data_IF_797289029516
#
_entry.id   IF_797289029516
#
_cell.length_a   1.000
_cell.length_b   1.000
_cell.length_c   1.000
_cell.angle_alpha   90.00
_cell.angle_beta   90.00
_cell.angle_gamma   90.00
#
_symmetry.space_group_name_H-M   'P 1'
#
loop_
_entity.id
_entity.type
_entity.pdbx_description
1 polymer ?
#
# COMPACT_ATOMS: atom_id res chain seq x y z
N UNK A 1 22.72 0.72 7.73
CA UNK A 1 22.28 -0.21 8.38
C UNK A 1 20.49 -0.74 7.71
N UNK A 2 20.10 -1.97 7.95
CA UNK A 2 18.77 -2.44 7.61
C UNK A 2 18.40 -3.03 8.79
N UNK A 3 17.42 -2.01 9.32
CA UNK A 3 16.76 -2.80 10.83
C UNK A 3 15.41 -3.29 10.56
N UNK A 4 15.79 -4.76 11.19
CA UNK A 4 14.94 -5.49 10.67
C UNK A 4 13.83 -5.84 12.81
N UNK A 5 12.16 -5.26 12.49
CA UNK A 5 11.89 -5.40 13.99
C UNK A 5 10.46 -4.45 13.94
N UNK A 6 10.03 -4.22 15.06
CA UNK A 6 8.81 -3.24 15.67
C UNK A 6 9.34 -1.76 15.07
N UNK A 7 8.31 -1.26 14.55
CA UNK A 7 8.24 0.81 14.42
C UNK A 7 9.24 0.83 15.21
N UNK A 8 9.14 0.80 16.35
CA UNK A 8 10.01 1.53 17.74
C UNK A 8 11.37 1.68 17.58
N UNK A 9 12.10 -0.10 17.05
CA UNK A 9 13.22 -0.15 16.80
C UNK A 9 13.70 0.30 15.47
N UNK A 10 12.63 0.15 14.67
CA UNK A 10 13.27 0.89 13.55
C UNK A 10 13.26 2.33 13.16
N UNK A 11 11.93 3.40 14.20
CA UNK A 11 12.61 4.61 14.24
C UNK A 11 13.71 5.25 15.14
N UNK A 12 13.99 4.47 16.19
CA UNK A 12 15.18 4.35 16.49
C UNK A 12 16.57 4.83 15.90
N UNK A 13 16.58 3.82 15.08
CA UNK A 13 17.72 3.74 14.07
C UNK A 13 17.93 4.58 13.36
N UNK A 14 17.01 5.04 12.78
CA UNK A 14 16.92 5.88 11.12
C UNK A 14 16.87 7.28 12.39
N UNK A 15 16.24 7.71 13.67
CA UNK A 15 16.70 9.22 14.22
C UNK A 15 18.13 9.08 14.96
N UNK A 16 18.99 8.03 14.69
CA UNK A 16 20.45 7.90 15.78
C UNK A 16 21.32 7.35 14.87
N UNK A 17 21.46 6.49 13.90
CA UNK A 17 22.41 6.20 12.94
C UNK A 17 22.78 7.02 11.98
N UNK A 18 24.36 7.52 12.37
CA UNK A 18 25.65 8.18 11.07
C UNK A 18 25.55 7.46 10.04
N UNK A 19 25.60 6.11 9.96
CA UNK A 19 25.45 5.10 9.13
C UNK A 19 24.71 5.10 8.43
N UNK A 20 24.30 5.32 6.86
CA UNK A 20 23.32 5.13 5.88
C UNK A 20 22.14 4.38 6.23
N UNK A 21 21.00 4.69 6.44
CA UNK A 21 20.17 3.62 6.65
C UNK A 21 18.89 3.16 5.65
N UNK A 22 19.03 2.14 5.35
CA UNK A 22 17.62 1.90 4.66
C UNK A 22 16.45 1.31 5.70
N UNK A 23 15.52 2.17 5.58
CA UNK A 23 14.12 2.00 6.51
C UNK A 23 13.37 0.85 5.78
N UNK A 24 13.07 -0.27 6.69
CA UNK A 24 11.78 -1.09 6.13
C UNK A 24 11.07 -1.08 7.34
N UNK A 25 9.92 -0.57 6.85
CA UNK A 25 8.86 -0.13 8.36
C UNK A 25 7.49 0.47 7.88
N UNK A 26 5.96 0.23 8.61
CA UNK A 26 5.46 0.57 7.92
C UNK A 26 4.95 0.75 6.63
N UNK A 27 3.43 0.38 7.07
CA UNK A 27 2.57 -0.16 4.91
C UNK A 27 1.24 -0.21 5.43
N UNK A 28 0.98 1.23 5.65
CA UNK A 28 -0.87 2.19 6.03
C UNK A 28 -0.97 1.74 4.28
N UNK A 29 -1.29 0.31 3.63
CA UNK A 29 -1.78 -0.04 2.23
C UNK A 29 -2.83 0.33 2.11
N UNK A 30 -3.34 0.97 0.77
CA UNK A 30 -4.39 1.46 0.20
C UNK A 30 -5.00 0.80 -0.91
N UNK A 31 -6.51 0.22 -1.11
CA UNK A 31 -7.32 0.01 -2.26
C UNK A 31 -7.92 0.98 -2.64
N UNK A 32 -8.43 1.35 -4.28
CA UNK A 32 -8.91 2.33 -4.07
C UNK A 32 -9.81 1.47 -5.18
N UNK A 33 -11.43 1.32 -5.19
CA UNK A 33 -12.12 0.90 -6.14
C UNK A 33 -12.96 2.01 -6.73
N UNK A 34 -12.64 2.19 -8.32
CA UNK A 34 -12.98 2.67 -8.67
C UNK A 34 -14.60 3.04 -9.31
N UNK A 35 -15.00 3.98 -10.25
CA UNK A 35 -16.48 3.65 -10.62
C UNK A 35 -16.49 3.08 -11.76
N UNK A 36 -15.63 2.62 -12.74
CA UNK A 36 -15.58 1.32 -13.44
C UNK A 36 -14.77 0.00 -13.15
N UNK A 37 -14.76 0.43 -11.91
CA UNK A 37 -14.07 -0.76 -11.38
C UNK A 37 -15.32 -2.38 -11.80
N UNK A 38 -14.56 -3.56 -11.87
CA UNK A 38 -15.34 -5.02 -12.07
C UNK A 38 -15.13 -5.23 -10.73
N UNK A 39 -16.31 -5.22 -9.87
CA UNK A 39 -16.91 -5.31 -8.21
C UNK A 39 -16.66 -6.59 -7.76
N UNK A 40 -16.47 -7.99 -9.04
CA UNK A 40 -16.29 -9.05 -8.75
C UNK A 40 -14.54 -9.41 -8.25
N UNK A 41 -14.16 -8.34 -9.17
CA UNK A 41 -12.23 -8.60 -9.53
C UNK A 41 -12.42 -8.14 -8.05
N UNK A 42 -13.01 -6.35 -7.88
CA UNK A 42 -12.46 -5.65 -6.76
C UNK A 42 -12.49 -6.63 -5.22
N UNK A 43 -13.78 -7.70 -5.21
CA UNK A 43 -14.29 -8.05 -4.07
C UNK A 43 -12.75 -9.17 -3.72
N UNK A 44 -12.74 -9.77 -4.86
CA UNK A 44 -11.34 -11.18 -4.22
C UNK A 44 -10.13 -10.26 -4.02
N UNK A 45 -9.77 -9.19 -4.64
CA UNK A 45 -8.39 -8.24 -4.63
C UNK A 45 -8.64 -8.03 -3.23
N UNK A 46 -9.22 -7.01 -2.66
CA UNK A 46 -9.66 -6.57 -0.94
C UNK A 46 -9.72 -7.71 -0.12
N UNK A 47 -10.61 -8.87 -0.29
CA UNK A 47 -10.82 -10.14 0.63
C UNK A 47 -9.09 -10.52 0.59
N UNK A 48 -8.39 -11.06 -0.38
CA UNK A 48 -7.01 -11.20 -0.44
C UNK A 48 -5.95 -10.47 0.21
N UNK A 49 -5.74 -9.25 -0.14
CA UNK A 49 -4.80 -7.99 0.62
C UNK A 49 -5.13 -7.66 2.05
N UNK A 50 -6.39 -7.67 2.34
CA UNK A 50 -6.90 -7.79 3.86
C UNK A 50 -6.52 -9.15 4.89
N UNK A 51 -7.11 -10.49 4.45
CA UNK A 51 -7.19 -11.07 5.23
C UNK A 51 -6.54 -12.24 4.82
N UNK A 52 -5.51 -12.35 3.39
CA UNK A 52 -4.46 -13.82 3.54
C UNK A 52 -3.00 -13.59 4.62
N UNK A 53 -2.73 -12.41 5.02
CA UNK A 53 -1.93 -12.52 5.86
C UNK A 53 -1.94 -10.98 6.96
N UNK A 54 -3.22 -11.04 7.72
CA UNK A 54 -3.06 -9.56 7.65
C UNK A 54 -1.47 -8.98 8.88
N UNK A 55 -1.14 -9.43 9.44
CA UNK A 55 0.10 -8.82 10.27
C UNK A 55 1.38 -8.87 9.50
N UNK A 56 1.44 -8.90 8.00
CA UNK A 56 2.11 -7.81 7.53
C UNK A 56 2.54 -7.05 6.68
N UNK A 57 3.24 -5.81 6.85
CA UNK A 57 2.86 -4.56 6.35
C UNK A 57 2.68 -4.08 4.51
N UNK A 58 2.37 -5.35 3.63
CA UNK A 58 1.90 -5.50 2.77
C UNK A 58 0.50 -5.51 2.36
N UNK A 59 -0.36 -5.67 3.78
CA UNK A 59 -1.64 -5.88 3.66
C UNK A 59 -2.58 -4.25 3.45
N UNK A 60 -3.39 -4.45 2.99
CA UNK A 60 -4.42 -3.53 2.90
C UNK A 60 -5.06 -2.92 4.22
N UNK A 61 -4.79 -1.70 4.63
CA UNK A 61 -4.87 -1.15 5.96
C UNK A 61 -6.41 -0.44 5.51
N UNK A 62 -6.44 0.58 4.41
CA UNK A 62 -7.72 1.15 3.72
C UNK A 62 -8.14 0.60 2.78
N UNK A 63 -9.48 0.94 2.90
CA UNK A 63 -10.25 0.73 1.44
C UNK A 63 -11.00 2.19 0.87
N UNK A 64 -10.26 2.41 -0.17
CA UNK A 64 -11.34 3.54 -0.40
C UNK A 64 -12.27 3.33 -1.71
N UNK A 65 -13.53 3.73 -1.79
CA UNK A 65 -14.49 3.29 -2.58
C UNK A 65 -15.21 4.65 -3.03
N UNK A 66 -15.48 4.81 -4.35
CA UNK A 66 -15.91 5.73 -5.41
C UNK A 66 -17.32 5.81 -5.24
N UNK A 67 -17.52 7.37 -4.83
CA UNK A 67 -19.27 7.76 -4.45
C UNK A 67 -20.29 6.92 -4.94
N UNK A 68 -19.88 6.61 -6.82
CA UNK A 68 -20.99 5.87 -7.76
C UNK A 68 -21.22 4.96 -7.65
N UNK A 69 -20.11 3.82 -7.05
CA UNK A 69 -20.82 2.98 -6.42
C UNK A 69 -20.64 2.33 -5.30
N UNK A 70 -20.17 3.08 -4.63
CA UNK A 70 -20.35 2.48 -2.67
C UNK A 70 -22.20 1.89 -2.33
N UNK A 71 -23.22 2.74 -2.95
CA UNK A 71 -24.68 2.17 -2.59
C UNK A 71 -24.63 0.89 -2.64
N UNK A 72 -24.18 0.58 -4.21
CA UNK A 72 -24.44 -1.10 -4.52
C UNK A 72 -22.84 -1.99 -3.85
N UNK A 73 -21.98 -1.36 -4.03
CA UNK A 73 -21.16 -2.24 -3.14
C UNK A 73 -20.51 -2.83 -2.25
N UNK A 74 -20.88 -1.49 -1.06
CA UNK A 74 -19.89 -1.23 0.29
C UNK A 74 -21.27 -2.63 0.83
N UNK A 75 -22.00 -2.75 0.73
CA UNK A 75 -23.29 -3.60 1.50
C UNK A 75 -22.56 -5.00 1.27
N UNK A 76 -21.60 -5.39 -0.03
CA UNK A 76 -21.08 -6.75 -0.32
C UNK A 76 -20.26 -6.69 0.11
N UNK A 77 -19.23 -5.93 0.18
CA UNK A 77 -17.84 -6.20 0.48
C UNK A 77 -17.40 -6.42 1.72
N UNK A 78 -18.48 -5.31 2.61
CA UNK A 78 -18.03 -5.00 4.13
C UNK A 78 -19.27 -6.72 5.39
N UNK A 79 -20.25 -6.75 4.35
CA UNK A 79 -20.60 -8.15 4.77
C UNK A 79 -19.50 -9.37 4.89
N UNK A 80 -19.22 -9.49 3.23
CA UNK A 80 -17.80 -10.90 3.45
C UNK A 80 -16.80 -10.23 4.08
N UNK A 81 -16.10 -9.14 4.72
CA UNK A 81 -15.04 -8.65 5.18
C UNK A 81 -15.72 -9.18 6.88
N UNK A 82 -16.78 -8.80 7.09
CA UNK A 82 -17.26 -8.88 8.36
C UNK A 82 -17.47 -10.27 8.71
N UNK A 83 -17.87 -11.45 8.09
CA UNK A 83 -18.23 -12.43 7.96
C UNK A 83 -16.65 -13.61 8.09
N UNK A 84 -15.57 -12.93 7.30
CA UNK A 84 -13.80 -13.31 7.89
C UNK A 84 -13.69 -12.47 8.85
N UNK A 85 -14.24 -12.18 9.91
CA UNK A 85 -13.98 -11.65 11.37
C UNK A 85 -13.12 -10.17 11.28
N UNK A 86 -12.94 -9.26 9.54
CA UNK A 86 -12.81 -8.09 10.01
C UNK A 86 -13.50 -7.21 10.54
N UNK A 87 -13.10 -6.08 11.38
CA UNK A 87 -13.28 -5.07 12.12
C UNK A 87 -13.97 -4.08 11.16
N UNK A 88 -14.91 -3.28 10.93
CA UNK A 88 -14.82 -2.48 10.00
C UNK A 88 -14.91 -1.24 10.70
N UNK A 89 -14.14 -0.10 10.43
CA UNK A 89 -14.02 1.60 10.71
C UNK A 89 -14.19 2.26 9.59
N UNK A 90 -15.66 2.77 9.48
CA UNK A 90 -16.28 3.67 8.52
C UNK A 90 -16.25 5.07 8.62
N UNK A 91 -16.20 6.01 7.77
CA UNK A 91 -16.69 7.39 7.50
C UNK A 91 -18.16 7.12 7.58
N UNK A 92 -18.68 8.85 8.36
CA UNK A 92 -20.04 8.48 7.80
C UNK A 92 -20.59 8.29 6.87
N UNK A 93 -20.35 8.15 5.59
CA UNK A 93 -20.83 7.65 4.47
C UNK A 93 -21.22 6.08 4.43
N UNK A 94 -19.98 5.21 5.39
CA UNK A 94 -20.24 4.24 5.04
C UNK A 94 -21.05 4.01 6.46
N UNK A 95 -20.98 4.57 7.32
CA UNK A 95 -21.96 4.42 8.72
C UNK A 95 -23.76 4.22 8.18
N UNK A 96 -23.75 5.06 7.09
CA UNK A 96 -25.13 5.10 6.86
C UNK A 96 -25.35 3.88 5.77
N UNK A 97 -24.64 3.18 5.12
CA UNK A 97 -24.90 2.19 4.72
C UNK A 97 -24.58 0.79 5.11
N UNK A 98 -23.87 0.72 6.06
CA UNK A 98 -23.42 -0.36 6.83
C UNK A 98 -23.45 0.13 8.47
N UNK A 99 -24.77 -0.59 8.97
CA UNK A 99 -24.68 -0.13 10.43
C UNK A 99 -23.74 -0.35 11.04
N UNK A 100 -23.61 -1.75 10.85
CA UNK A 100 -22.47 -2.53 11.64
C UNK A 100 -21.38 -1.84 11.69
N UNK A 101 -20.68 -0.99 11.04
CA UNK A 101 -19.28 -0.44 10.79
C UNK A 101 -19.15 0.25 12.38
N UNK A 102 -17.93 0.77 13.02
CA UNK A 102 -17.24 1.67 13.88
C UNK A 102 -17.57 2.82 13.11
N UNK A 103 -17.54 4.00 13.51
CA UNK A 103 -17.07 5.08 13.32
C UNK A 103 -15.35 6.00 13.18
N UNK A 104 -14.65 5.52 12.35
CA UNK A 104 -13.20 5.73 12.00
C UNK A 104 -12.83 7.70 12.46
N UNK A 105 -12.15 7.77 13.19
CA UNK A 105 -11.22 8.52 13.35
C UNK A 105 -10.68 9.07 12.38
N UNK A 106 -9.67 10.47 12.59
CA UNK A 106 -8.45 10.97 11.94
C UNK A 106 -7.44 9.73 12.17
N UNK A 107 -7.19 9.43 13.63
CA UNK A 107 -6.15 8.69 13.83
C UNK A 107 -6.13 7.43 12.91
N UNK A 108 -7.90 6.54 12.62
CA UNK A 108 -7.73 5.42 11.83
C UNK A 108 -6.95 5.54 10.39
N UNK A 109 -6.98 6.61 9.57
CA UNK A 109 -6.51 6.57 8.26
C UNK A 109 -5.08 7.03 8.23
N UNK A 110 -4.38 7.23 9.40
CA UNK A 110 -3.15 6.63 9.50
C UNK A 110 -2.21 5.85 10.40
N UNK A 111 -3.37 4.54 10.77
CA UNK A 111 -2.83 3.54 11.75
C UNK A 111 -2.52 2.07 10.45
N UNK A 112 -1.77 1.57 10.72
CA UNK A 112 -1.12 0.56 10.22
C UNK A 112 -1.91 -0.54 11.55
N UNK A 113 -3.06 -1.43 11.09
CA UNK A 113 -3.54 -2.57 12.46
C UNK A 113 -2.96 -3.69 12.43
N UNK A 114 -1.87 -3.89 10.85
CA UNK A 114 -1.21 -5.20 11.40
C UNK A 114 -2.40 -6.82 12.09
N UNK A 115 -3.76 -6.25 11.89
CA UNK A 115 -4.48 -7.62 12.32
C UNK A 115 -6.36 -7.56 11.40
N UNK A 116 -6.91 -7.99 11.46
CA UNK A 116 -8.32 -8.09 11.13
C UNK A 116 -9.23 -6.80 11.31
N UNK A 117 -8.61 -5.75 10.88
CA UNK A 117 -9.17 -4.64 10.74
C UNK A 117 -8.69 -3.70 9.41
N UNK A 118 -10.01 -2.67 9.28
CA UNK A 118 -10.28 -2.31 7.73
C UNK A 118 -10.73 -1.08 8.18
N UNK A 119 -9.80 0.43 7.62
CA UNK A 119 -10.73 1.48 7.41
C UNK A 119 -11.28 1.44 6.67
N UNK A 120 -12.45 2.29 5.92
CA UNK A 120 -13.65 2.26 4.97
C UNK A 120 -13.69 3.82 4.83
N UNK A 121 -13.36 4.62 3.72
CA UNK A 121 -14.11 5.36 3.29
C UNK A 121 -14.43 5.73 1.72
N UNK A 122 -15.56 6.59 1.90
CA UNK A 122 -16.36 6.88 0.32
C UNK A 122 -15.77 7.74 0.13
N UNK A 123 -15.15 8.20 -1.37
CA UNK A 123 -14.47 9.51 -1.92
C UNK A 123 -15.28 9.84 -3.76
N UNK A 124 -14.95 10.97 -3.44
CA UNK A 124 -15.94 11.16 -4.20
C UNK A 124 -15.65 10.56 -5.94
N UNK A 125 -14.03 10.62 -6.32
CA UNK A 125 -13.64 10.14 -7.34
C UNK A 125 -12.15 10.08 -7.40
N UNK A 126 -11.13 9.82 -8.44
CA UNK A 126 -9.84 9.43 -7.92
C UNK A 126 -9.00 10.49 -7.91
N UNK A 127 -9.40 11.58 -7.75
CA UNK A 127 -8.05 12.52 -7.32
C UNK A 127 -8.61 12.21 -5.89
N UNK A 128 -9.78 12.59 -5.31
CA UNK A 128 -9.73 12.32 -3.96
C UNK A 128 -9.11 11.20 -3.45
N UNK A 129 -9.11 10.20 -3.83
CA UNK A 129 -8.28 8.98 -3.57
C UNK A 129 -7.01 8.94 -3.61
N UNK A 130 -6.29 9.89 -4.50
CA UNK A 130 -5.03 10.00 -4.58
C UNK A 130 -4.40 11.22 -3.77
N UNK A 131 -5.04 11.82 -3.28
CA UNK A 131 -5.65 13.08 -2.26
C UNK A 131 -4.75 12.52 -1.15
N UNK A 132 -6.01 10.97 -0.50
CA UNK A 132 -6.11 10.33 0.78
C UNK A 132 -4.83 9.52 0.40
N UNK A 133 -4.25 8.70 -0.12
CA UNK A 133 -3.34 8.24 -0.01
C UNK A 133 -2.02 8.62 0.14
N UNK A 134 -1.69 9.79 -0.81
CA UNK A 134 -0.51 10.56 -1.05
C UNK A 134 -0.42 11.27 0.69
N UNK A 135 -1.43 11.73 1.25
CA UNK A 135 -2.09 12.07 2.43
C UNK A 135 -1.38 10.87 3.79
N UNK A 136 -1.92 9.83 3.72
CA UNK A 136 -1.83 9.31 4.77
C UNK A 136 -0.89 7.56 4.81
N UNK A 137 -1.03 7.52 3.66
CA UNK A 137 -0.03 6.32 3.07
C UNK A 137 1.51 6.42 3.60
N UNK A 138 1.90 5.22 4.02
CA UNK A 138 3.55 5.26 4.08
C UNK A 138 3.94 4.63 2.79
N UNK A 139 3.63 5.05 1.80
CA UNK A 139 4.55 4.67 0.09
C UNK A 139 4.76 3.57 0.59
N UNK A 140 4.28 2.70 0.96
CA UNK A 140 5.17 1.20 1.35
C UNK A 140 3.92 0.30 -0.44
N UNK A 141 2.84 0.26 -0.85
CA UNK A 141 1.75 -0.37 -1.76
C UNK A 141 0.53 0.08 -1.38
N UNK A 142 -0.01 0.24 -3.14
CA UNK A 142 -1.16 1.31 -2.91
C UNK A 142 -1.72 0.56 -4.12
N UNK A 143 -3.09 0.07 -4.33
CA UNK A 143 -3.33 -0.53 -5.58
C UNK A 143 -4.69 0.76 -5.64
N UNK A 144 -5.35 0.20 -7.28
CA UNK A 144 -6.31 0.80 -8.26
C UNK A 144 -7.26 -0.35 -8.49
N UNK A 145 -8.64 -0.81 -8.58
CA UNK A 145 -9.04 -1.57 -9.32
C UNK A 145 -10.08 -0.95 -10.08
N UNK A 146 -9.58 -0.73 -11.54
CA UNK A 146 -10.37 -0.07 -12.64
C UNK A 146 -10.82 -0.70 -13.86
N UNK A 147 -11.19 -0.27 -14.87
CA UNK A 147 -11.55 -0.83 -16.02
C UNK A 147 -11.18 0.36 -17.04
N UNK A 148 -11.08 1.46 -16.29
CA UNK A 148 -10.84 2.64 -16.90
C UNK A 148 -9.48 3.15 -17.22
N UNK A 149 -8.76 2.86 -17.92
CA UNK A 149 -7.44 2.86 -18.56
C UNK A 149 -6.66 4.42 -18.51
N UNK A 150 -7.61 5.31 -18.43
CA UNK A 150 -7.00 6.38 -17.73
C UNK A 150 -6.86 7.01 -16.60
N UNK A 151 -7.77 6.54 -15.58
CA UNK A 151 -7.37 6.07 -14.39
C UNK A 151 -6.55 5.48 -13.74
N UNK A 152 -6.21 4.12 -14.41
CA UNK A 152 -5.20 3.18 -14.11
C UNK A 152 -3.62 4.04 -14.40
N UNK A 153 -3.88 5.02 -15.07
CA UNK A 153 -2.40 5.84 -15.86
C UNK A 153 -2.24 6.51 -14.95
N UNK A 154 -3.29 7.34 -14.39
CA UNK A 154 -3.51 8.68 -13.59
C UNK A 154 -2.71 8.13 -12.28
N UNK A 155 -3.81 7.42 -11.59
CA UNK A 155 -3.41 6.86 -10.28
C UNK A 155 -1.65 6.35 -10.48
N UNK A 156 -1.30 5.44 -11.27
CA UNK A 156 -0.36 4.97 -11.57
C UNK A 156 1.11 5.94 -11.39
N UNK A 157 0.64 7.45 -11.61
CA UNK A 157 1.66 8.40 -12.23
C UNK A 157 1.65 9.14 -10.89
N UNK A 158 0.53 9.60 -10.18
CA UNK A 158 0.73 10.41 -9.26
C UNK A 158 0.37 9.96 -7.56
N UNK A 159 0.66 8.24 -7.58
CA UNK A 159 1.00 7.69 -6.42
C UNK A 159 2.22 7.43 -6.09
N UNK A 160 2.78 8.27 -4.73
CA UNK A 160 4.03 8.18 -4.37
C UNK A 160 4.43 6.87 -3.77
N UNK A 161 4.82 5.55 -3.95
CA UNK A 161 4.61 4.92 -3.58
C UNK A 161 5.70 3.62 -4.07
N UNK A 162 6.46 2.42 -3.50
CA UNK A 162 7.47 1.98 -3.88
C UNK A 162 6.59 1.04 -4.56
N UNK A 163 5.36 0.09 -4.64
CA UNK A 163 4.96 0.01 -5.50
C UNK A 163 3.44 0.53 -5.59
N UNK A 164 3.09 0.64 -6.83
CA UNK A 164 1.58 0.94 -7.33
C UNK A 164 0.84 -0.80 -8.28
N UNK A 165 -0.31 -0.60 -7.65
CA UNK A 165 -1.05 -1.60 -8.70
C UNK A 165 -2.21 -1.17 -9.61
N UNK A 166 -2.68 -1.95 -10.09
CA UNK A 166 -3.62 -1.50 -11.40
C UNK A 166 -3.75 -3.28 -11.42
N UNK A 167 -5.34 -3.53 -10.68
CA UNK A 167 -5.97 -4.81 -10.84
C UNK A 167 -5.63 -5.68 -10.10
N UNK A 168 -4.57 -5.52 -9.22
CA UNK A 168 -3.99 -6.73 -7.98
C UNK A 168 -4.01 -6.47 -6.95
N UNK A 169 -3.65 -7.19 -6.03
CA UNK A 169 -3.24 -7.33 -4.57
C UNK A 169 -1.99 -6.67 -4.46
N UNK A 170 -2.33 -6.15 -3.14
CA UNK A 170 -1.29 -5.12 -2.53
C UNK A 170 0.00 -6.28 -1.75
N UNK A 171 -0.56 -7.35 -1.95
CA UNK A 171 0.19 -8.42 -1.16
C UNK A 171 1.15 -8.98 -1.99
N UNK A 172 1.45 -8.71 -3.29
CA UNK A 172 2.46 -9.11 -4.41
C UNK A 172 3.62 -8.41 -3.92
N UNK A 173 4.04 -7.18 -3.23
CA UNK A 173 5.00 -6.78 -3.01
C UNK A 173 5.29 -7.41 -1.68
N UNK A 174 6.64 -8.00 -2.75
CA UNK A 174 7.16 -9.22 -2.03
C UNK A 174 8.44 -9.79 -3.02
N UNK A 175 9.65 -9.92 -2.44
CA UNK A 175 10.78 -10.29 -3.36
C UNK A 175 10.87 -11.87 -4.51
N UNK A 176 10.18 -12.71 -3.56
CA UNK A 176 9.44 -13.58 -4.47
C UNK A 176 8.66 -13.68 -5.70
N UNK A 177 7.42 -13.38 -4.89
CA UNK A 177 6.52 -12.83 -6.05
C UNK A 177 7.30 -11.72 -7.28
N UNK A 178 8.15 -10.71 -7.06
CA UNK A 178 8.95 -9.88 -8.04
C UNK A 178 9.94 -10.76 -8.85
N UNK A 179 9.94 -12.01 -8.61
CA UNK A 179 11.31 -12.76 -9.38
C UNK A 179 12.92 -12.77 -8.53
N UNK A 180 12.69 -11.94 -8.03
CA UNK A 180 14.26 -11.37 -6.90
C UNK A 180 14.68 -12.85 -6.36
N UNK A 181 13.69 -14.08 -6.06
CA UNK A 181 14.14 -14.86 -5.46
C UNK A 181 14.47 -15.23 -4.26
N UNK A 182 14.91 -13.68 -3.44
CA UNK A 182 15.11 -13.80 -1.67
C UNK A 182 14.69 -12.05 -2.06
N UNK A 183 14.17 -11.70 -0.86
CA UNK A 183 14.67 -10.19 -0.05
C UNK A 183 15.03 -9.88 1.31
N UNK A 184 15.60 -9.07 1.61
CA UNK A 184 15.96 -8.50 2.57
C UNK A 184 15.09 -7.58 3.52
N UNK A 185 14.13 -7.45 2.60
CA UNK A 185 13.29 -6.61 3.52
C UNK A 185 12.38 -5.54 2.24
N UNK A 186 11.52 -4.58 2.32
CA UNK A 186 10.85 -3.90 1.42
C UNK A 186 11.44 -2.54 1.71
N UNK A 187 12.00 -1.38 1.34
CA UNK A 187 12.30 -0.12 1.45
C UNK A 187 11.22 0.70 0.91
N UNK A 188 10.33 1.79 1.69
CA UNK A 188 9.94 2.61 1.07
C UNK A 188 10.52 4.09 0.82
N UNK A 189 11.83 3.79 0.94
CA UNK A 189 12.64 5.62 0.97
C UNK A 189 13.02 5.53 -0.40
N UNK A 190 13.29 6.45 -0.98
CA UNK A 190 13.53 6.80 -2.62
C UNK A 190 14.90 6.67 -2.83
N UNK A 191 15.35 6.93 -2.01
CA UNK A 191 17.30 6.96 -2.23
C UNK A 191 17.92 5.23 -2.08
N UNK A 192 18.31 4.94 -2.87
CA UNK A 192 19.56 3.53 -3.07
C UNK A 192 18.48 2.67 -3.57
N UNK A 193 17.40 2.48 -2.92
CA UNK A 193 16.82 1.05 -3.44
C UNK A 193 15.25 1.41 -2.95
N UNK A 194 14.00 0.81 -3.27
CA UNK A 194 12.84 1.30 -3.29
C UNK A 194 12.06 0.27 -3.77
N UNK A 195 11.00 -0.41 -2.92
CA UNK A 195 10.85 -1.73 -3.17
C UNK A 195 11.35 -3.32 -2.02
N UNK A 196 10.54 -4.05 -2.90
CA UNK A 196 11.78 -5.37 -2.25
C UNK A 196 13.25 -5.31 -2.77
N UNK A 197 13.94 -5.69 -2.10
CA UNK A 197 15.11 -5.42 -1.93
C UNK A 197 15.93 -6.53 -1.69
N UNK A 198 16.53 -7.26 -3.53
CA UNK A 198 17.23 -8.45 -3.45
C UNK A 198 18.76 -8.24 -3.47
N UNK A 199 19.44 -9.36 -4.06
CA UNK A 199 20.76 -9.05 -4.47
C UNK A 199 21.26 -7.81 -4.13
N UNK A 200 21.02 -7.27 -5.96
CA UNK A 200 21.44 -5.97 -6.42
C UNK A 200 21.29 -4.62 -5.63
N UNK A 201 20.37 -4.71 -4.76
CA UNK A 201 20.15 -3.39 -3.69
C UNK A 201 21.14 -3.47 -3.05
N UNK A 202 22.22 -4.36 -2.52
CA UNK A 202 23.09 -4.92 -1.74
C UNK A 202 23.92 -4.60 -2.33
N UNK A 203 24.19 -4.33 -2.87
CA UNK A 203 25.85 -4.10 -4.19
C UNK A 203 25.56 -1.60 -4.65
N UNK A 204 27.08 -1.43 -4.83
CA UNK A 204 27.37 -0.42 -5.10
C UNK A 204 27.83 -0.55 -6.47
N UNK A 205 28.78 0.86 -6.71
CA UNK A 205 28.60 0.82 -8.64
C UNK A 205 30.13 1.83 -8.53
N UNK A 206 31.23 1.17 -9.40
CA UNK A 206 32.30 1.53 -9.66
C UNK A 206 32.71 2.25 -10.65
N UNK A 207 33.64 3.40 -11.11
CA UNK A 207 33.46 3.51 -13.00
C UNK A 207 34.99 2.98 -12.99
N UNK A 208 35.29 1.89 -14.39
CA UNK A 208 36.61 1.52 -14.75
C UNK A 208 36.20 2.53 -15.97
N UNK A 209 37.61 2.95 -15.72
CA UNK A 209 38.50 3.56 -16.94
C UNK A 209 39.90 2.94 -16.98
N UNK A 210 39.43 2.22 -18.73
CA UNK A 210 40.85 1.88 -19.35
C UNK A 210 41.47 3.06 -20.59
N UNK A 211 42.98 3.49 -20.16
CA UNK A 211 43.34 4.86 -20.78
C UNK A 211 44.74 3.85 -21.48
N UNK A 212 45.01 4.99 -22.38
CA UNK A 212 46.34 4.51 -23.15
C UNK A 212 46.78 5.83 -23.68
N UNK A 213 46.78 6.71 -22.49
CA UNK A 213 47.88 8.47 -22.80
C UNK A 213 46.55 9.47 -22.73
N UNK A 214 45.04 9.08 -22.67
CA UNK A 214 44.86 10.13 -22.46
C UNK A 214 44.62 11.70 -21.75
N UNK A 215 45.17 12.88 -22.03
CA UNK A 215 45.15 14.06 -21.19
C UNK A 215 43.86 14.56 -21.21
N UNK A 216 44.01 15.25 -20.49
CA UNK A 216 42.66 16.34 -19.68
C UNK A 216 42.81 17.59 -20.21
#
# INVERSE_FOLDING_TARGET
LIPRGGASLIKTVVENSLIPVIETGVGNCHIFVDETADLEMAKKIVINAKTSRPAVCNAAETLLIAESVAPTYLPIILSELEELGVEIRGCDKVKKLFLKCKIATEKDWHTEYLDYIISVKVVKNINEAINHINKYGTKHSEAIVTQNQQNAKKFSKEIDAATVYVNASTRFTDGFEFGLGAEIGISTQKLHARGPMGLRELTSYKYIIYGNGQIR
#
